data_IF_365016796296
#
_entry.id   IF_365016796296
#
_cell.length_a   1.000
_cell.length_b   1.000
_cell.length_c   1.000
_cell.angle_alpha   90.00
_cell.angle_beta   90.00
_cell.angle_gamma   90.00
#
_symmetry.space_group_name_H-M   'P 1'
#
loop_
_entity.id
_entity.type
_entity.pdbx_description
1 polymer ?
#
# COMPACT_ATOMS: atom_id res chain seq x y z
N UNK A 1 26.23 8.05 26.50
CA UNK A 1 25.58 8.33 26.04
C UNK A 1 24.76 7.41 27.01
N UNK A 2 24.07 8.49 28.23
CA UNK A 2 22.95 7.70 28.76
C UNK A 2 21.74 6.66 28.65
N UNK A 3 22.14 5.21 28.61
CA UNK A 3 21.11 4.44 27.71
C UNK A 3 19.84 4.11 29.42
N UNK A 4 19.00 4.77 29.17
CA UNK A 4 18.18 4.56 30.78
C UNK A 4 16.86 3.22 29.88
N UNK A 5 17.57 2.31 30.25
CA UNK A 5 16.26 1.04 29.60
C UNK A 5 15.05 1.14 30.69
N UNK A 6 14.18 2.00 29.66
CA UNK A 6 12.76 2.08 30.30
C UNK A 6 12.48 0.75 30.05
N UNK A 7 11.24 0.19 30.86
CA UNK A 7 10.44 -0.93 30.85
C UNK A 7 9.68 -1.28 29.50
N UNK A 8 8.90 -2.21 29.58
CA UNK A 8 8.12 -2.25 28.51
C UNK A 8 6.79 -1.53 28.55
N UNK A 9 6.49 -0.92 27.02
CA UNK A 9 5.05 -0.08 27.29
C UNK A 9 5.31 1.22 28.12
N UNK A 10 6.88 1.68 28.42
CA UNK A 10 7.23 2.96 28.77
C UNK A 10 7.92 3.86 28.05
N UNK A 11 8.34 5.03 27.67
CA UNK A 11 8.70 6.06 27.43
C UNK A 11 9.49 6.66 28.22
N UNK A 12 10.59 7.65 28.12
CA UNK A 12 11.38 8.40 28.52
C UNK A 12 11.62 9.89 28.55
N UNK A 13 10.32 10.45 29.60
CA UNK A 13 9.64 11.56 29.56
C UNK A 13 11.10 12.75 30.37
N UNK A 14 11.62 13.16 29.48
CA UNK A 14 12.17 14.79 29.59
C UNK A 14 12.04 15.81 30.25
N UNK A 15 10.31 15.84 30.13
CA UNK A 15 10.06 17.22 30.02
C UNK A 15 7.97 16.96 31.04
N UNK A 16 8.17 18.25 32.06
CA UNK A 16 6.67 17.84 32.01
C UNK A 16 5.83 18.54 31.15
N UNK A 17 4.26 18.53 31.90
CA UNK A 17 3.02 18.97 31.15
C UNK A 17 2.96 20.11 30.61
N UNK A 18 3.97 21.37 30.84
CA UNK A 18 3.93 22.24 30.81
C UNK A 18 5.15 22.75 29.77
N UNK A 19 6.20 21.53 29.12
CA UNK A 19 7.12 21.48 28.34
C UNK A 19 8.28 22.16 28.93
N UNK A 20 8.57 22.00 30.43
CA UNK A 20 9.60 22.40 31.27
C UNK A 20 10.98 21.04 31.58
N UNK A 21 11.83 21.01 30.57
CA UNK A 21 13.00 20.42 31.36
C UNK A 21 12.68 19.84 32.66
N UNK A 22 12.68 18.69 32.86
CA UNK A 22 12.87 18.00 34.36
C UNK A 22 14.23 17.79 34.52
N UNK A 23 14.66 17.53 35.95
CA UNK A 23 15.81 17.70 36.36
C UNK A 23 16.17 16.18 36.37
N UNK A 24 15.74 15.13 36.12
CA UNK A 24 16.14 13.79 35.73
C UNK A 24 14.37 12.90 35.52
N UNK A 25 15.37 12.26 34.26
CA UNK A 25 14.46 11.89 33.07
C UNK A 25 13.74 10.83 34.34
N UNK A 26 12.38 10.28 33.51
CA UNK A 26 11.56 9.70 34.32
C UNK A 26 11.15 8.35 33.36
N UNK A 27 11.08 7.07 33.07
CA UNK A 27 10.15 6.21 32.69
C UNK A 27 8.59 5.91 32.89
N UNK A 28 7.91 6.43 31.99
CA UNK A 28 6.60 6.97 32.02
C UNK A 28 5.48 5.80 30.99
N UNK A 29 4.62 5.20 31.99
CA UNK A 29 3.92 4.47 31.03
C UNK A 29 2.91 5.06 29.51
N UNK A 30 3.42 4.44 28.20
CA UNK A 30 2.17 4.82 27.57
C UNK A 30 0.96 4.87 27.54
N UNK A 31 0.05 6.19 27.36
CA UNK A 31 -1.37 5.63 27.52
C UNK A 31 -1.73 4.23 26.32
N UNK A 32 -3.15 3.78 27.07
CA UNK A 32 -4.47 2.77 26.22
C UNK A 32 -4.07 3.12 25.04
N UNK A 33 -3.80 1.89 24.25
CA UNK A 33 -3.76 2.06 22.93
C UNK A 33 -2.37 2.71 22.07
N UNK A 34 -1.28 2.86 22.66
CA UNK A 34 -0.46 3.66 22.78
C UNK A 34 0.72 3.01 22.68
N UNK A 35 2.32 2.90 22.37
CA UNK A 35 3.47 1.83 22.47
C UNK A 35 4.66 3.27 22.33
N UNK A 36 5.80 3.10 23.12
CA UNK A 36 7.03 3.74 22.95
C UNK A 36 7.59 3.46 21.40
N UNK A 37 7.59 4.53 20.75
CA UNK A 37 8.87 5.00 19.54
C UNK A 37 10.34 4.07 20.06
N UNK A 38 10.60 3.89 18.74
CA UNK A 38 11.94 3.30 18.78
C UNK A 38 13.08 4.12 19.33
N UNK A 39 12.82 5.26 19.67
CA UNK A 39 14.25 6.14 20.06
C UNK A 39 13.65 6.11 22.18
N UNK A 40 12.28 5.95 21.88
CA UNK A 40 11.93 5.98 23.53
C UNK A 40 11.78 7.01 23.86
N UNK A 41 11.50 7.95 23.11
CA UNK A 41 11.22 9.55 23.79
C UNK A 41 9.89 9.89 23.48
N UNK A 42 8.83 9.16 22.48
CA UNK A 42 7.60 9.69 22.98
C UNK A 42 6.50 7.86 22.67
N UNK A 43 5.24 8.18 23.10
CA UNK A 43 4.17 7.23 22.48
C UNK A 43 3.94 7.39 21.55
N UNK A 44 3.98 6.33 20.47
CA UNK A 44 3.09 6.13 19.13
C UNK A 44 1.43 5.67 19.27
N UNK A 45 0.78 6.07 18.89
CA UNK A 45 -0.71 5.64 18.33
C UNK A 45 -1.05 4.98 17.56
N UNK A 46 -1.80 3.76 18.15
CA UNK A 46 -2.35 2.91 16.76
C UNK A 46 -2.82 3.57 15.77
N UNK A 47 -3.26 3.64 14.44
CA UNK A 47 -3.68 4.38 13.42
C UNK A 47 -5.17 4.09 13.94
N UNK A 48 -5.88 3.32 14.06
CA UNK A 48 -7.69 3.07 14.51
C UNK A 48 -7.95 2.78 15.96
N UNK A 49 -9.04 3.45 16.49
CA UNK A 49 -9.38 2.99 17.58
C UNK A 49 -10.07 1.38 17.78
N UNK A 50 -9.98 1.16 16.76
CA UNK A 50 -10.35 -0.81 16.88
C UNK A 50 -9.18 -1.26 17.27
N UNK A 51 -7.95 -0.75 17.18
CA UNK A 51 -6.49 -1.21 17.72
C UNK A 51 -6.12 -1.16 18.83
N UNK A 52 -5.37 -2.50 19.31
CA UNK A 52 -4.75 -2.65 20.23
C UNK A 52 -3.40 -2.84 20.09
N UNK A 53 -2.33 -2.48 20.93
CA UNK A 53 -1.30 -2.64 20.73
C UNK A 53 -1.16 -4.07 21.71
N UNK A 54 0.11 -4.95 20.49
CA UNK A 54 0.65 -6.06 21.48
C UNK A 54 2.65 -5.83 21.25
N UNK A 55 3.00 -6.93 21.97
CA UNK A 55 4.36 -6.58 21.79
C UNK A 55 4.80 -8.07 21.90
N UNK A 56 5.80 -8.18 20.78
CA UNK A 56 6.57 -9.63 20.08
C UNK A 56 7.48 -9.79 20.78
N UNK A 57 7.51 -11.15 21.01
CA UNK A 57 8.52 -11.56 22.16
C UNK A 57 10.35 -10.76 22.24
N UNK A 58 10.51 -10.23 20.71
CA UNK A 58 11.54 -9.28 20.39
C UNK A 58 11.37 -7.93 20.99
N UNK A 59 10.42 -7.57 21.83
CA UNK A 59 10.33 -6.68 22.65
C UNK A 59 9.81 -5.75 21.30
N UNK A 60 9.32 -5.77 20.41
CA UNK A 60 8.59 -5.22 19.30
C UNK A 60 6.84 -5.05 19.19
N UNK A 61 6.89 -3.98 19.18
CA UNK A 61 5.44 -3.23 19.45
C UNK A 61 4.66 -3.34 17.78
N UNK A 62 3.40 -3.59 17.89
CA UNK A 62 2.20 -3.74 17.07
C UNK A 62 1.10 -3.59 16.96
N UNK A 63 0.46 -2.87 16.44
CA UNK A 63 -1.11 -2.92 16.50
C UNK A 63 -1.50 -3.86 16.00
N UNK A 64 -2.69 -4.67 16.48
CA UNK A 64 -3.76 -5.54 16.24
C UNK A 64 -4.90 -5.41 16.00
N UNK A 65 -5.81 -5.61 15.53
CA UNK A 65 -7.14 -5.39 15.32
C UNK A 65 -8.15 -6.15 16.23
N UNK A 66 -8.72 -5.80 17.04
CA UNK A 66 -9.72 -6.42 18.37
C UNK A 66 -10.80 -7.27 17.61
N UNK A 67 -10.50 -8.43 17.71
CA UNK A 67 -11.41 -9.19 16.68
C UNK A 67 -12.70 -9.87 17.56
N UNK A 68 -13.07 -9.32 18.70
CA UNK A 68 -14.19 -9.45 19.22
C UNK A 68 -15.23 -8.72 18.59
N UNK A 69 -14.66 -7.80 18.27
CA UNK A 69 -15.66 -6.48 17.06
C UNK A 69 -16.05 -7.35 15.90
N UNK A 70 -15.18 -8.60 15.47
CA UNK A 70 -15.56 -9.02 13.78
C UNK A 70 -14.70 -8.72 13.26
N UNK A 71 -13.42 -8.04 13.64
CA UNK A 71 -12.31 -8.07 12.89
C UNK A 71 -11.13 -8.90 12.58
N UNK A 72 -10.23 -8.79 11.29
CA UNK A 72 -9.47 -9.60 11.60
C UNK A 72 -8.29 -9.33 12.43
N UNK A 73 -7.42 -10.60 13.07
CA UNK A 73 -6.41 -9.68 14.30
C UNK A 73 -5.52 -8.91 13.34
N UNK A 74 -5.15 -9.18 12.25
CA UNK A 74 -3.89 -8.71 11.44
C UNK A 74 -4.24 -7.60 10.76
N UNK A 75 -3.86 -6.23 10.92
CA UNK A 75 -4.61 -4.58 10.41
C UNK A 75 -3.88 -4.90 8.80
N UNK A 76 -4.80 -4.33 7.89
CA UNK A 76 -4.57 -4.34 6.71
C UNK A 76 -3.89 -2.52 6.28
N UNK A 77 -2.80 -2.44 6.17
CA UNK A 77 -2.36 -1.02 6.22
C UNK A 77 -2.38 -0.33 7.67
N UNK A 78 -3.11 0.49 7.45
CA UNK A 78 -3.31 1.05 8.79
C UNK A 78 -4.76 0.76 9.32
N UNK A 79 -5.35 0.13 8.78
CA UNK A 79 -6.86 -0.24 9.03
C UNK A 79 -7.58 -1.43 9.51
N UNK A 80 -8.41 -2.03 10.29
CA UNK A 80 -8.94 -2.94 10.62
C UNK A 80 -10.08 -2.89 10.11
N UNK A 81 -9.92 -4.52 9.11
CA UNK A 81 -10.66 -5.32 8.33
C UNK A 81 -11.75 -6.24 8.94
N UNK A 82 -13.03 -6.06 8.73
CA UNK A 82 -14.18 -6.88 8.91
C UNK A 82 -13.53 -8.68 8.49
N UNK A 83 -14.02 -8.97 9.27
CA UNK A 83 -14.04 -10.74 9.14
C UNK A 83 -14.80 -11.22 8.00
N UNK A 84 -15.86 -10.38 7.76
CA UNK A 84 -16.98 -10.68 6.53
C UNK A 84 -16.90 -9.96 5.58
N UNK A 85 -15.54 -8.95 5.23
CA UNK A 85 -15.04 -8.17 3.84
C UNK A 85 -15.21 -9.20 3.13
N UNK A 86 -15.60 -8.39 1.36
CA UNK A 86 -16.67 -8.72 0.31
C UNK A 86 -15.33 -9.56 -0.34
N UNK A 87 -13.99 -9.27 -0.16
CA UNK A 87 -12.81 -10.02 -0.63
C UNK A 87 -11.90 -10.67 0.48
N UNK A 88 -11.52 -11.63 0.28
CA UNK A 88 -10.45 -12.65 1.24
C UNK A 88 -8.99 -11.01 1.19
N UNK A 89 -7.90 -11.19 2.12
CA UNK A 89 -6.89 -10.73 2.01
C UNK A 89 -6.23 -11.65 1.50
N UNK A 90 -5.80 -10.87 0.49
CA UNK A 90 -5.07 -11.52 -0.97
C UNK A 90 -3.72 -10.98 -0.52
N UNK A 91 -2.66 -11.73 0.47
CA UNK A 91 -1.66 -10.60 0.22
C UNK A 91 -0.53 -11.53 -0.78
N UNK A 92 -0.10 -10.21 -1.68
CA UNK A 92 0.93 -10.66 -2.42
C UNK A 92 2.45 -9.93 -2.00
N UNK A 93 3.49 -10.85 -1.92
CA UNK A 93 4.67 -10.23 -1.33
C UNK A 93 5.72 -10.15 -2.16
N UNK A 94 5.54 -10.95 -3.94
CA UNK A 94 6.01 -11.23 -4.69
C UNK A 94 5.39 -10.87 -5.95
N UNK A 95 5.90 -10.29 -6.82
CA UNK A 95 6.05 -9.98 -8.60
C UNK A 95 6.24 -11.14 -9.55
N UNK A 96 5.45 -11.47 -10.68
CA UNK A 96 6.23 -12.24 -11.25
C UNK A 96 5.64 -11.89 -12.49
N UNK A 97 6.89 -12.08 -14.26
CA UNK A 97 7.13 -11.62 -15.10
C UNK A 97 6.58 -12.65 -16.35
N UNK A 98 5.90 -13.08 -16.78
CA UNK A 98 5.31 -14.25 -17.57
C UNK A 98 6.10 -14.19 -18.74
N UNK A 99 6.13 -12.92 -19.31
CA UNK A 99 7.11 -12.41 -20.67
C UNK A 99 7.85 -11.26 -20.82
N UNK A 100 8.92 -10.97 -20.02
CA UNK A 100 9.89 -10.03 -20.07
C UNK A 100 10.00 -9.86 -21.19
N UNK A 101 10.33 -8.51 -21.53
CA UNK A 101 10.94 -8.42 -22.69
C UNK A 101 12.51 -7.69 -22.39
N UNK A 102 14.16 -8.67 -22.92
CA UNK A 102 15.18 -8.58 -22.86
C UNK A 102 15.65 -7.92 -23.41
N UNK A 103 16.77 -7.22 -23.49
CA UNK A 103 17.57 -6.51 -24.37
C UNK A 103 18.03 -7.82 -25.89
N UNK A 104 17.10 -7.12 -26.73
CA UNK A 104 16.50 -8.07 -28.37
C UNK A 104 15.74 -8.69 -28.32
N UNK A 105 14.71 -9.19 -27.38
CA UNK A 105 13.83 -10.49 -27.11
C UNK A 105 13.15 -10.72 -26.09
N UNK A 106 12.28 -11.74 -26.00
CA UNK A 106 11.46 -11.88 -25.14
C UNK A 106 12.53 -13.41 -24.26
N UNK A 107 12.74 -12.98 -22.74
CA UNK A 107 13.53 -13.46 -22.15
C UNK A 107 12.50 -14.72 -21.44
N UNK A 108 12.76 -15.86 -20.29
CA UNK A 108 12.60 -16.56 -19.65
C UNK A 108 11.67 -15.56 -18.65
N UNK A 109 10.51 -16.44 -18.42
CA UNK A 109 9.38 -15.48 -17.15
C UNK A 109 10.60 -15.36 -15.84
N UNK A 110 9.97 -14.43 -15.08
CA UNK A 110 10.57 -13.89 -13.95
C UNK A 110 9.34 -14.76 -12.83
N UNK A 111 10.02 -15.80 -11.90
CA UNK A 111 8.76 -15.63 -10.56
C UNK A 111 9.08 -15.23 -9.57
N UNK A 112 8.66 -15.08 -8.82
CA UNK A 112 8.89 -14.72 -7.03
C UNK A 112 9.60 -13.89 -6.72
N UNK A 113 9.74 -12.56 -7.52
CA UNK A 113 10.35 -10.96 -7.25
C UNK A 113 9.89 -10.61 -6.02
N UNK A 114 10.23 -10.68 -4.76
CA UNK A 114 10.25 -9.83 -3.40
C UNK A 114 9.86 -8.26 -3.66
N UNK A 115 8.62 -8.18 -3.15
CA UNK A 115 8.67 -6.54 -3.71
C UNK A 115 7.90 -5.75 -2.33
N UNK A 116 8.46 -4.79 -1.69
CA UNK A 116 8.12 -4.30 -0.60
C UNK A 116 7.01 -3.24 -1.20
N UNK A 117 7.00 -3.01 -2.05
CA UNK A 117 5.84 -2.05 -2.68
C UNK A 117 4.37 -2.76 -2.73
N UNK A 118 4.66 -4.10 -3.31
CA UNK A 118 3.61 -5.34 -3.60
C UNK A 118 2.70 -5.53 -2.06
N UNK A 119 3.65 -5.94 -1.46
CA UNK A 119 3.81 -6.48 -0.34
C UNK A 119 2.85 -5.22 0.89
N UNK A 120 3.09 -3.69 1.05
CA UNK A 120 2.59 -2.76 1.28
C UNK A 120 1.52 -2.74 0.77
N UNK A 121 1.94 -2.81 -0.73
CA UNK A 121 -0.29 -2.02 -1.31
C UNK A 121 -1.12 -3.19 -1.79
N UNK A 122 -0.78 -3.75 -2.05
CA UNK A 122 -1.59 -5.19 -2.92
C UNK A 122 -2.94 -4.93 -2.18
N UNK A 123 -2.76 -5.68 -0.66
CA UNK A 123 -3.73 -5.82 0.12
C UNK A 123 -4.55 -4.97 0.45
N UNK A 124 -4.14 -3.82 0.67
CA UNK A 124 -4.82 -2.71 1.00
C UNK A 124 -5.57 -1.88 0.01
N UNK A 125 -5.09 -1.54 -1.21
CA UNK A 125 -5.40 -1.16 -2.34
C UNK A 125 -6.69 -2.02 -2.90
N UNK A 126 -6.50 -3.15 -3.00
CA UNK A 126 -7.74 -4.17 -3.15
C UNK A 126 -8.74 -3.75 -2.40
N UNK A 127 -8.39 -4.12 -1.06
CA UNK A 127 -9.64 -3.78 -0.37
C UNK A 127 -10.72 -2.81 -0.44
N UNK A 128 -10.00 -1.32 0.03
CA UNK A 128 -10.63 -0.12 0.01
C UNK A 128 -11.04 0.07 -1.01
N UNK A 129 -10.43 -0.33 -2.30
CA UNK A 129 -11.14 -0.19 -3.13
C UNK A 129 -12.60 -1.27 -3.82
N UNK A 130 -12.78 -2.27 -2.90
CA UNK A 130 -13.52 -2.69 -3.53
C UNK A 130 -14.83 -2.56 -2.26
N UNK A 131 -14.26 -2.27 -1.01
CA UNK A 131 -15.60 -2.34 0.07
C UNK A 131 -15.86 -0.86 0.19
N UNK A 132 -14.71 -0.06 -0.20
CA UNK A 132 -15.30 1.62 0.19
C UNK A 132 -15.56 2.57 -1.07
N UNK A 133 -14.83 1.77 -2.69
CA UNK A 133 -14.59 2.41 -3.66
C UNK A 133 -14.12 3.60 -3.62
N UNK A 134 -12.92 3.57 -2.46
CA UNK A 134 -12.12 4.50 -2.72
C UNK A 134 -10.97 4.79 -3.76
N UNK A 135 -11.51 6.13 -4.55
CA UNK A 135 -10.67 5.63 -5.66
C UNK A 135 -9.12 6.31 -5.66
N UNK A 136 -8.45 6.44 -4.50
CA UNK A 136 -6.91 5.96 -4.59
C UNK A 136 -6.29 4.72 -4.39
N UNK A 137 -7.23 4.62 -3.78
CA UNK A 137 -7.02 2.95 -3.57
C UNK A 137 -6.97 1.53 -4.84
N UNK A 138 -7.79 2.00 -5.60
CA UNK A 138 -8.46 1.64 -7.33
C UNK A 138 -7.28 1.87 -7.90
N UNK A 139 -6.98 3.25 -7.42
CA UNK A 139 -5.57 3.77 -8.69
C UNK A 139 -4.46 2.96 -8.31
N UNK A 140 -4.39 2.81 -7.10
CA UNK A 140 -3.14 1.98 -6.48
C UNK A 140 -2.75 0.73 -6.87
N UNK A 141 -4.18 -0.05 -6.86
CA UNK A 141 -4.53 -1.34 -7.29
C UNK A 141 -4.07 -1.49 -8.91
N UNK A 142 -4.38 -0.50 -9.81
CA UNK A 142 -4.69 -0.60 -11.44
C UNK A 142 -3.06 0.01 -11.85
N UNK A 143 -2.36 0.67 -10.60
CA UNK A 143 -1.15 0.71 -11.33
C UNK A 143 -0.38 -0.57 -10.66
N UNK A 144 -0.79 -1.30 -9.70
CA UNK A 144 -0.33 -2.64 -9.74
C UNK A 144 -0.23 -3.57 -10.67
N UNK A 145 -1.17 -3.76 -10.85
CA UNK A 145 -1.80 -4.01 -12.50
C UNK A 145 -1.00 -3.94 -13.17
N UNK A 146 -0.40 -2.76 -13.58
CA UNK A 146 0.43 -1.59 -14.82
C UNK A 146 1.64 -2.56 -14.92
N UNK A 147 2.29 -2.68 -13.44
CA UNK A 147 3.66 -2.84 -12.82
C UNK A 147 4.28 -4.44 -13.34
N UNK A 148 2.91 -4.87 -13.12
CA UNK A 148 3.11 -6.31 -13.96
C UNK A 148 2.59 -6.46 -16.09
N UNK A 149 2.70 -5.70 -16.48
CA UNK A 149 2.40 -5.86 -17.37
C UNK A 149 1.34 -6.10 -18.24
N UNK A 150 0.27 -5.66 -17.05
CA UNK A 150 -1.14 -6.03 -17.56
C UNK A 150 -1.39 -7.71 -17.10
N UNK A 151 -0.62 -8.10 -17.16
CA UNK A 151 -0.73 -9.60 -17.15
C UNK A 151 -1.50 -10.25 -15.99
N UNK A 152 -2.96 -11.10 -16.51
CA UNK A 152 -4.65 -10.84 -16.64
C UNK A 152 -5.02 -12.03 -15.33
N UNK A 153 -3.53 -12.55 -15.49
CA UNK A 153 -3.11 -13.55 -14.32
C UNK A 153 -2.29 -13.23 -12.83
N UNK A 154 -2.10 -11.96 -12.93
CA UNK A 154 -1.56 -11.64 -11.48
C UNK A 154 -2.25 -11.26 -10.48
N UNK A 155 -1.82 -11.11 -9.79
CA UNK A 155 -2.78 -10.79 -8.42
C UNK A 155 -3.42 -9.70 -8.53
N UNK A 156 -2.45 -8.63 -8.62
CA UNK A 156 -3.13 -7.53 -8.71
C UNK A 156 -4.26 -6.51 -9.80
N UNK A 157 -3.64 -7.92 -11.17
CA UNK A 157 -4.85 -7.76 -12.18
C UNK A 157 -6.07 -8.14 -11.76
N UNK A 158 -6.03 -9.35 -11.49
CA UNK A 158 -7.08 -10.66 -11.18
C UNK A 158 -7.65 -9.83 -9.90
N UNK A 159 -7.13 -9.37 -9.20
CA UNK A 159 -8.09 -8.24 -8.16
C UNK A 159 -8.58 -7.00 -8.61
N UNK A 160 -8.37 -6.51 -9.53
CA UNK A 160 -8.67 -4.80 -10.32
C UNK A 160 -10.09 -5.53 -11.01
N UNK A 161 -9.77 -6.53 -11.79
CA UNK A 161 -10.77 -7.05 -12.63
C UNK A 161 -12.33 -7.55 -11.76
N UNK A 162 -11.75 -8.31 -10.71
CA UNK A 162 -12.68 -8.66 -9.64
C UNK A 162 -13.48 -7.59 -8.87
N UNK A 163 -12.47 -6.63 -8.74
CA UNK A 163 -13.60 -5.27 -7.89
C UNK A 163 -14.54 -4.31 -8.83
N UNK A 164 -13.58 -4.51 -10.31
CA UNK A 164 -14.27 -3.86 -11.38
C UNK A 164 -16.11 -4.71 -11.93
N UNK A 165 -15.92 -5.95 -11.89
CA UNK A 165 -17.08 -6.96 -12.06
C UNK A 165 -18.15 -6.84 -10.63
N UNK A 166 -17.69 -6.95 -9.50
CA UNK A 166 -18.43 -6.43 -8.78
C UNK A 166 -18.93 -4.91 -8.05
N UNK A 167 -18.81 -4.21 -9.45
CA UNK A 167 -19.46 -2.93 -9.22
C UNK A 167 -20.82 -2.59 -9.71
N UNK A 168 -21.51 -2.52 -9.32
CA UNK A 168 -22.75 -1.45 -9.96
C UNK A 168 -22.71 -1.16 -11.11
N UNK A 169 -23.40 -1.43 -12.08
CA UNK A 169 -23.65 -1.22 -13.06
C UNK A 169 -24.14 0.45 -13.57
N UNK A 170 -25.10 0.90 -12.26
CA UNK A 170 -25.71 2.19 -12.33
C UNK A 170 -24.43 3.24 -12.06
N UNK A 171 -23.04 2.93 -11.89
CA UNK A 171 -21.90 3.44 -11.35
C UNK A 171 -21.29 3.54 -12.90
N UNK A 172 -21.64 3.14 -13.87
CA UNK A 172 -21.10 3.55 -15.36
C UNK A 172 -21.34 4.69 -16.01
N UNK A 173 -20.13 5.57 -15.63
CA UNK A 173 -19.95 7.01 -16.83
C UNK A 173 -20.08 6.63 -18.12
N UNK A 174 -21.24 7.24 -18.65
CA UNK A 174 -21.48 6.81 -20.15
C UNK A 174 -20.44 8.04 -20.55
N UNK A 175 -20.52 9.24 -20.62
CA UNK A 175 -19.05 9.98 -20.76
C UNK A 175 -17.66 9.56 -20.96
N UNK A 176 -17.37 8.65 -19.90
CA UNK A 176 -15.74 7.98 -19.77
C UNK A 176 -15.97 6.44 -19.89
N UNK A 177 -17.37 5.65 -20.17
CA UNK A 177 -17.33 4.12 -20.31
C UNK A 177 -16.36 3.81 -19.39
N UNK A 178 -16.33 4.21 -18.27
CA UNK A 178 -15.61 3.44 -17.06
C UNK A 178 -16.81 3.51 -15.94
N UNK A 179 -16.61 2.66 -15.56
CA UNK A 179 -17.24 3.01 -13.70
C UNK A 179 -16.37 4.24 -13.08
N UNK A 180 -17.44 5.01 -12.58
CA UNK A 180 -17.04 6.07 -11.55
C UNK A 180 -16.08 5.86 -10.64
N UNK A 181 -15.43 6.11 -10.21
CA UNK A 181 -14.12 6.14 -9.46
C UNK A 181 -13.21 5.11 -9.82
N UNK A 182 -13.00 4.07 -11.09
CA UNK A 182 -12.41 3.31 -11.59
C UNK A 182 -11.39 3.66 -12.64
N UNK A 183 -9.87 3.67 -12.29
CA UNK A 183 -9.17 4.51 -13.67
C UNK A 183 -9.11 3.39 -14.67
N UNK A 184 -8.70 4.15 -15.79
CA UNK A 184 -8.69 3.40 -16.67
C UNK A 184 -7.61 2.33 -17.01
N UNK A 185 -7.58 0.98 -17.00
CA UNK A 185 -6.40 0.61 -16.91
C UNK A 185 -5.19 0.67 -18.44
N UNK A 186 -6.37 0.58 -19.62
CA UNK A 186 -5.79 0.87 -20.86
C UNK A 186 -6.45 2.26 -21.27
N UNK A 187 -5.39 2.77 -21.77
CA UNK A 187 -5.42 4.44 -22.50
C UNK A 187 -5.53 3.63 -23.93
N UNK A 188 -6.67 3.41 -24.33
CA UNK A 188 -6.95 4.01 -25.85
C UNK A 188 -7.19 5.26 -25.84
N UNK A 189 -6.91 5.82 -26.31
CA UNK A 189 -7.14 6.20 -27.72
C UNK A 189 -5.76 6.77 -28.49
N UNK A 190 -5.34 5.70 -29.91
CA UNK A 190 -4.26 6.83 -30.50
C UNK A 190 -2.50 5.99 -30.06
N UNK A 191 -2.17 4.63 -31.05
CA UNK A 191 -0.69 4.25 -30.53
C UNK A 191 -0.31 4.69 -30.96
N UNK A 192 -0.34 5.82 -32.41
CA UNK A 192 0.99 6.15 -32.37
C UNK A 192 1.37 7.89 -32.06
N UNK A 193 0.27 8.34 -30.82
CA UNK A 193 0.59 9.09 -29.80
C UNK A 193 1.62 8.68 -28.82
N UNK A 194 1.49 7.57 -28.19
CA UNK A 194 2.34 6.66 -27.28
C UNK A 194 3.52 6.37 -27.47
N UNK A 195 3.79 5.69 -29.15
CA UNK A 195 5.17 5.33 -29.17
C UNK A 195 6.67 5.60 -29.17
N UNK A 196 6.11 7.10 -29.17
CA UNK A 196 7.37 7.76 -29.33
C UNK A 196 7.49 8.20 -28.23
N UNK A 197 6.86 7.79 -26.73
CA UNK A 197 7.00 8.41 -25.46
C UNK A 197 7.34 7.04 -24.06
N UNK A 198 7.21 6.01 -24.33
CA UNK A 198 7.21 4.92 -23.19
C UNK A 198 8.69 4.99 -23.69
N UNK A 199 9.45 5.33 -22.66
CA UNK A 199 11.09 5.08 -22.15
C UNK A 199 11.08 3.96 -22.36
N UNK A 200 12.33 3.54 -23.12
CA UNK A 200 13.14 1.84 -23.25
C UNK A 200 13.89 1.55 -22.31
N UNK A 201 13.04 1.46 -21.17
CA UNK A 201 13.66 0.98 -19.53
C UNK A 201 14.03 -0.01 -19.54
N UNK A 202 15.68 -0.62 -19.78
CA UNK A 202 15.58 -1.84 -19.57
C UNK A 202 15.97 -2.28 -18.01
N UNK A 203 15.21 -3.22 -17.47
CA UNK A 203 15.12 -3.10 -15.75
C UNK A 203 16.12 -4.82 -15.50
N UNK A 204 17.36 -4.71 -15.45
CA UNK A 204 18.11 -5.52 -15.56
C UNK A 204 18.21 -6.06 -13.82
N UNK A 205 17.64 -7.30 -13.53
CA UNK A 205 16.80 -8.23 -12.27
C UNK A 205 18.05 -9.28 -11.71
N UNK A 206 19.18 -9.22 -12.98
CA UNK A 206 20.67 -10.54 -12.29
C UNK A 206 20.97 -10.04 -11.68
N UNK A 207 20.78 -9.40 -10.61
CA UNK A 207 21.16 -8.91 -9.27
C UNK A 207 20.95 -8.72 -7.90
N UNK A 208 20.12 -9.84 -7.34
CA UNK A 208 19.42 -9.43 -6.15
C UNK A 208 19.92 -9.34 -4.98
N UNK A 209 21.10 -9.34 -4.86
CA UNK A 209 21.64 -8.12 -3.69
C UNK A 209 21.61 -6.77 -3.47
N UNK A 210 21.18 -5.66 -4.43
CA UNK A 210 21.25 -4.62 -4.62
C UNK A 210 19.38 -4.58 -4.59
N UNK A 211 18.91 -3.41 -3.48
CA UNK A 211 17.76 -3.05 -3.64
C UNK A 211 17.77 -1.96 -4.66
N UNK A 212 17.32 -1.87 -5.81
CA UNK A 212 16.68 -1.17 -6.97
C UNK A 212 15.45 -0.34 -6.66
N UNK A 213 16.07 0.68 -6.79
CA UNK A 213 14.97 1.88 -6.86
C UNK A 213 14.15 2.11 -8.39
N UNK A 214 12.94 1.98 -8.78
CA UNK A 214 13.18 2.37 -10.22
C UNK A 214 12.08 3.93 -10.03
N UNK A 215 12.36 5.18 -10.51
CA UNK A 215 11.68 5.59 -9.94
C UNK A 215 10.90 6.56 -11.63
N UNK A 216 9.99 5.41 -11.25
CA UNK A 216 8.57 5.89 -12.78
C UNK A 216 7.61 6.74 -12.13
N UNK A 217 6.83 7.69 -12.69
CA UNK A 217 5.68 8.40 -12.60
C UNK A 217 4.73 7.25 -13.13
N UNK A 218 3.79 6.87 -12.36
CA UNK A 218 2.56 5.99 -12.54
C UNK A 218 1.65 6.90 -13.14
N UNK A 219 1.42 8.26 -12.95
CA UNK A 219 0.27 8.75 -13.36
C UNK A 219 0.64 10.60 -12.96
N UNK A 220 0.34 12.07 -14.07
CA UNK A 220 0.35 13.10 -13.23
C UNK A 220 -1.40 13.79 -13.42
N UNK A 221 -1.72 14.14 -12.62
CA UNK A 221 -2.53 14.87 -12.37
C UNK A 221 -2.82 16.21 -12.19
N UNK A 222 -3.60 17.36 -12.74
CA UNK A 222 -3.68 18.59 -12.34
C UNK A 222 -4.82 18.73 -11.14
N UNK A 223 -4.81 19.40 -9.76
CA UNK A 223 -5.38 19.62 -9.10
C UNK A 223 -7.16 20.04 -9.38
N UNK A 224 -7.50 20.35 -10.47
CA UNK A 224 -8.71 20.25 -10.74
C UNK A 224 -9.12 18.73 -11.49
N UNK A 225 -9.71 17.53 -10.91
CA UNK A 225 -10.04 16.16 -11.64
C UNK A 225 -10.00 15.76 -12.78
N UNK A 226 -9.39 16.68 -13.81
CA UNK A 226 -9.96 16.53 -15.32
C UNK A 226 -8.53 15.93 -15.95
N UNK A 227 -8.36 15.20 -16.64
CA UNK A 227 -7.57 14.38 -16.94
C UNK A 227 -6.92 15.27 -18.36
N UNK A 228 -6.01 14.46 -18.61
CA UNK A 228 -5.23 16.10 -19.84
C UNK A 228 -5.79 15.13 -20.87
N UNK A 229 -6.87 16.01 -21.17
CA UNK A 229 -7.54 15.73 -22.76
C UNK A 229 -6.62 16.61 -23.82
N UNK A 230 -5.81 15.99 -24.15
CA UNK A 230 -5.38 16.87 -25.92
C UNK A 230 -5.96 16.33 -26.58
N UNK A 231 -6.92 17.14 -26.60
CA UNK A 231 -8.00 17.39 -28.11
C UNK A 231 -7.51 18.41 -28.91
N UNK A 232 -6.78 18.35 -29.89
CA UNK A 232 -6.22 19.18 -30.98
C UNK A 232 -6.39 18.49 -32.18
#
# INVERSE_FOLDING_TARGET
MLTCPCGPYQYLQTRDANNNPLATAVCTKCPLGTYPSDDISTCVSCPQPQMSVTQATNGQYSCVCNTTLGYYAQPVGNECINATAKLPIVSSTTISFTSPMGPGNIVAAITNFASDLFATNVASAALFCKNNWDETACQILANLCVLQFYDTSSTACSLYTQTQQTRPSSTISLLFKRYVGMPWLYYSEIPSQIAGLIPNVTINLSNPAKTGMLNFVLAAYLLLVNFLDTST
#
